data_IF_338424018220
#
_entry.id   IF_338424018220
#
_cell.length_a   1.000
_cell.length_b   1.000
_cell.length_c   1.000
_cell.angle_alpha   90.00
_cell.angle_beta   90.00
_cell.angle_gamma   90.00
#
_symmetry.space_group_name_H-M   'P 1'
#
loop_
_entity.id
_entity.type
_entity.pdbx_description
1 polymer ?
#
# COMPACT_ATOMS: atom_id res chain seq x y z
N UNK A 1 -13.70 -1.05 -4.58
CA UNK A 1 -12.83 -0.77 -2.99
C UNK A 1 -12.13 0.23 -3.09
N UNK A 2 -11.12 0.23 -4.32
CA UNK A 2 -10.60 1.75 -4.15
C UNK A 2 -11.13 3.42 -4.11
N UNK A 3 -12.50 3.37 -4.94
CA UNK A 3 -13.62 4.44 -5.00
C UNK A 3 -14.09 4.76 -3.77
N UNK A 4 -14.16 4.30 -2.43
CA UNK A 4 -14.32 4.38 -1.51
C UNK A 4 -13.65 5.37 -0.52
N UNK A 5 -12.35 5.03 -0.87
CA UNK A 5 -11.32 6.16 -0.26
C UNK A 5 -11.09 7.19 -0.40
N UNK A 6 -11.02 7.95 0.20
CA UNK A 6 -11.04 9.82 0.50
C UNK A 6 -9.19 9.94 -0.24
N UNK A 7 -8.81 9.81 -1.28
CA UNK A 7 -7.22 10.08 -1.89
C UNK A 7 -7.52 11.64 -1.67
N UNK A 8 -8.06 12.63 -1.80
CA UNK A 8 -7.46 14.00 -1.24
C UNK A 8 -7.17 14.14 -0.43
N UNK A 9 -7.62 13.76 0.72
CA UNK A 9 -7.08 14.06 1.95
C UNK A 9 -5.69 13.90 2.32
N UNK A 10 -5.15 12.98 1.26
CA UNK A 10 -3.70 12.75 1.53
C UNK A 10 -2.88 13.00 0.25
N UNK A 11 -3.27 13.72 -0.33
CA UNK A 11 -2.57 14.41 -1.53
C UNK A 11 -2.37 13.51 -2.96
N UNK A 12 -3.16 12.13 -2.77
CA UNK A 12 -3.34 11.41 -3.51
C UNK A 12 -2.83 9.89 -3.05
N UNK A 13 -2.31 9.99 -1.72
CA UNK A 13 -1.90 8.80 -1.11
C UNK A 13 -2.23 8.66 0.39
N UNK A 14 -2.37 7.56 0.68
CA UNK A 14 -3.38 6.73 2.24
C UNK A 14 -2.37 6.12 2.84
N UNK A 15 -2.06 6.42 4.35
CA UNK A 15 -1.29 5.38 4.80
C UNK A 15 -2.00 3.74 4.99
N UNK A 16 -1.16 2.92 4.81
CA UNK A 16 -1.45 1.38 4.50
C UNK A 16 -0.62 0.70 5.78
N UNK A 17 -1.67 0.01 6.62
CA UNK A 17 -0.93 -0.97 7.92
C UNK A 17 -0.59 -2.07 7.52
N UNK A 18 0.09 -2.93 7.70
CA UNK A 18 0.17 -4.48 6.97
C UNK A 18 -0.15 -4.97 8.82
N UNK A 19 -0.73 -5.84 8.78
CA UNK A 19 -0.52 -7.24 10.07
C UNK A 19 -0.41 -7.84 9.83
N UNK A 20 -0.01 -9.07 10.78
CA UNK A 20 -0.27 -10.54 10.63
C UNK A 20 -1.59 -10.56 10.82
N UNK A 21 -2.05 -11.84 9.84
CA UNK A 21 -3.52 -12.08 9.47
C UNK A 21 -3.93 -13.15 10.86
N UNK A 22 -3.09 -13.55 11.48
CA UNK A 22 -3.20 -14.36 12.53
C UNK A 22 -3.62 -14.22 13.91
N UNK A 23 -3.02 -13.04 14.38
CA UNK A 23 -2.20 -12.16 15.91
C UNK A 23 -2.80 -11.11 15.81
N UNK A 24 -2.85 -10.21 14.36
CA UNK A 24 -3.29 -8.96 14.27
C UNK A 24 -1.83 -7.96 14.52
N UNK A 25 -0.60 -8.65 15.12
CA UNK A 25 0.48 -8.01 15.16
C UNK A 25 0.86 -7.05 13.86
N UNK A 26 0.71 -5.88 14.33
CA UNK A 26 1.40 -4.48 13.14
C UNK A 26 2.94 -5.27 13.03
N UNK A 27 2.52 -4.88 11.46
CA UNK A 27 4.15 -5.58 11.25
C UNK A 27 5.26 -3.95 10.27
N UNK A 28 4.04 -3.60 9.35
CA UNK A 28 4.27 -2.00 9.20
C UNK A 28 4.08 -1.44 8.43
N UNK A 29 4.28 0.15 8.56
CA UNK A 29 3.39 1.07 8.07
C UNK A 29 4.08 1.79 6.72
N UNK A 30 3.17 1.21 5.34
CA UNK A 30 3.54 2.21 4.25
C UNK A 30 2.94 3.23 3.60
N UNK A 31 2.78 3.71 2.55
CA UNK A 31 1.89 4.76 1.59
C UNK A 31 1.70 3.86 0.33
N UNK A 32 0.60 3.86 -0.16
CA UNK A 32 -0.38 3.47 -1.45
C UNK A 32 -1.00 4.63 -2.05
N UNK A 33 -0.42 4.66 -2.88
CA UNK A 33 -1.60 5.82 -4.14
C UNK A 33 -2.41 4.48 -4.64
N UNK A 34 -3.60 5.31 -5.44
CA UNK A 34 -4.56 4.10 -6.29
C UNK A 34 -4.23 2.88 -7.00
N UNK A 35 -2.79 3.30 -7.74
CA UNK A 35 -2.14 2.12 -8.30
C UNK A 35 -1.87 1.27 -7.23
N UNK A 36 -1.02 1.49 -6.78
CA UNK A 36 -0.18 0.55 -5.84
C UNK A 36 -1.67 -0.20 -5.03
N UNK A 37 -2.63 0.37 -4.84
CA UNK A 37 -3.92 -0.91 -4.47
C UNK A 37 -4.35 -1.56 -5.13
N UNK A 38 -4.52 -1.11 -6.17
CA UNK A 38 -5.20 -1.82 -7.92
C UNK A 38 -3.80 -2.65 -7.86
N UNK A 39 -2.43 -2.89 -7.93
CA UNK A 39 -1.66 -3.68 -7.83
C UNK A 39 -1.61 -5.03 -6.60
N UNK A 40 -1.83 -4.26 -5.50
CA UNK A 40 -2.23 -5.01 -4.59
C UNK A 40 -3.69 -5.92 -4.53
N UNK A 41 -4.71 -5.57 -4.92
CA UNK A 41 -5.68 -6.49 -5.02
C UNK A 41 -5.40 -7.38 -5.94
N UNK A 42 -4.98 -6.89 -7.37
CA UNK A 42 -4.75 -7.82 -8.48
C UNK A 42 -3.52 -9.07 -8.32
N UNK A 43 -2.75 -8.84 -7.80
CA UNK A 43 -1.35 -9.75 -7.90
C UNK A 43 -1.74 -10.63 -6.45
N UNK A 44 -2.30 -10.53 -5.41
CA UNK A 44 -2.56 -10.56 -3.68
C UNK A 44 -1.20 -10.51 -2.93
N UNK A 45 0.09 -9.85 -3.82
CA UNK A 45 1.05 -8.97 -2.77
C UNK A 45 1.26 -7.76 -2.95
N UNK A 46 1.74 -7.66 -1.61
CA UNK A 46 1.59 -6.08 -0.85
C UNK A 46 2.58 -5.09 -1.39
N UNK A 47 1.99 -4.02 -2.72
CA UNK A 47 2.78 -3.27 -3.19
C UNK A 47 2.09 -1.62 -2.99
N UNK A 48 3.44 -0.91 -1.98
CA UNK A 48 3.48 0.46 -2.06
C UNK A 48 3.81 1.58 -2.93
N UNK A 49 3.57 2.77 -2.57
CA UNK A 49 4.17 3.75 -3.63
C UNK A 49 5.04 4.48 -2.64
N UNK A 50 6.87 4.42 -3.38
CA UNK A 50 8.06 5.08 -2.64
C UNK A 50 7.95 6.64 -2.93
N UNK A 51 7.07 6.89 -1.91
CA UNK A 51 7.11 8.68 -1.89
C UNK A 51 8.51 9.43 -2.04
N UNK A 52 10.08 8.51 -2.11
CA UNK A 52 10.95 9.06 -2.02
C UNK A 52 11.67 8.87 -3.63
N UNK A 53 11.23 7.84 -4.30
CA UNK A 53 11.60 7.11 -5.61
C UNK A 53 10.38 7.49 -6.82
N UNK A 54 9.24 7.92 -6.01
CA UNK A 54 7.71 7.98 -6.99
C UNK A 54 7.74 6.63 -8.00
N UNK A 55 7.81 5.48 -7.51
CA UNK A 55 7.22 4.51 -7.92
C UNK A 55 6.70 3.46 -6.95
N UNK A 56 6.09 2.09 -7.81
CA UNK A 56 6.15 1.38 -7.29
C UNK A 56 6.83 0.36 -6.32
N UNK A 57 6.57 -0.53 -5.54
CA UNK A 57 7.55 -1.32 -4.86
C UNK A 57 6.42 -2.34 -4.18
N UNK A 58 6.57 -3.36 -4.69
CA UNK A 58 6.30 -4.44 -4.31
C UNK A 58 7.39 -4.98 -3.32
N UNK A 59 6.63 -5.43 -1.74
CA UNK A 59 7.52 -6.12 -0.98
C UNK A 59 7.66 -7.13 -1.28
N UNK A 60 9.24 -7.26 -1.29
CA UNK A 60 10.08 -8.69 -1.63
C UNK A 60 10.45 -8.64 -3.14
N UNK A 61 10.77 -7.17 -4.12
CA UNK A 61 11.24 -7.13 -5.35
C UNK A 61 12.67 -7.00 -5.25
N UNK A 62 13.02 -6.29 -3.74
CA UNK A 62 15.00 -6.29 -3.65
C UNK A 62 14.64 -6.15 -2.02
N UNK A 63 15.33 -7.33 -1.43
CA UNK A 63 15.89 -7.26 0.07
C UNK A 63 17.31 -7.47 -0.09
#
# INVERSE_FOLDING_TARGET
MADRIDWKKGDGLVPAIVQNAEDGQVLMLGYMNRDALMATLESGYVTFYSRSKKRLWMKGESS
#
